data_IF_882099587053
#
_entry.id   IF_882099587053
#
_cell.length_a   1.000
_cell.length_b   1.000
_cell.length_c   1.000
_cell.angle_alpha   90.00
_cell.angle_beta   90.00
_cell.angle_gamma   90.00
#
_symmetry.space_group_name_H-M   'P 1'
#
loop_
_entity.id
_entity.type
_entity.pdbx_description
1 polymer ?
#
# COMPACT_ATOMS: atom_id res chain seq x y z
N UNK A 1 26.44 12.97 11.37
CA UNK A 1 25.39 11.56 11.63
C UNK A 1 25.79 10.81 12.57
N UNK A 2 24.20 11.15 13.36
CA UNK A 2 24.15 9.71 14.73
C UNK A 2 24.48 8.85 14.28
N UNK A 3 25.13 8.19 15.16
CA UNK A 3 25.46 6.56 15.25
C UNK A 3 24.27 6.10 15.38
N UNK A 4 24.13 5.06 14.62
CA UNK A 4 22.97 4.26 14.09
C UNK A 4 23.12 2.99 15.20
N UNK A 5 22.04 2.96 16.20
CA UNK A 5 22.35 2.12 17.49
C UNK A 5 22.00 0.39 16.28
N UNK A 6 22.76 -0.54 16.82
CA UNK A 6 22.97 -1.56 15.80
C UNK A 6 21.28 -2.60 15.59
N UNK A 7 20.54 -2.02 16.99
CA UNK A 7 19.09 -2.47 16.59
C UNK A 7 18.41 -1.96 15.48
N UNK A 8 18.39 -0.66 15.04
CA UNK A 8 18.08 0.48 14.05
C UNK A 8 18.79 -0.11 12.92
N UNK A 9 20.03 -0.58 12.53
CA UNK A 9 20.30 -1.01 11.74
C UNK A 9 20.27 -2.18 10.92
N UNK A 10 19.46 -3.40 12.01
CA UNK A 10 18.58 -4.70 11.32
C UNK A 10 17.66 -4.43 11.05
N UNK A 11 16.87 -3.73 11.98
CA UNK A 11 15.40 -3.43 11.17
C UNK A 11 15.19 -2.10 9.98
N UNK A 12 16.76 -1.45 9.83
CA UNK A 12 16.85 -0.66 8.23
C UNK A 12 17.12 -1.90 7.43
N UNK A 13 17.61 -2.47 7.69
CA UNK A 13 18.03 -4.20 6.64
C UNK A 13 16.78 -4.85 6.12
N UNK A 14 16.33 -5.07 7.19
CA UNK A 14 15.17 -6.12 6.97
C UNK A 14 14.18 -5.22 6.44
N UNK A 15 13.18 -4.08 6.84
CA UNK A 15 12.77 -3.23 5.94
C UNK A 15 13.02 -2.83 4.64
N UNK A 16 14.32 -2.70 4.28
CA UNK A 16 14.53 -1.95 2.92
C UNK A 16 14.61 -3.65 2.13
N UNK A 17 14.63 -5.09 2.54
CA UNK A 17 14.36 -5.72 2.01
C UNK A 17 12.92 -6.05 1.47
N UNK A 18 12.25 -5.97 2.60
CA UNK A 18 10.91 -5.98 2.58
C UNK A 18 10.35 -5.32 1.61
N UNK A 19 11.05 -3.66 1.80
CA UNK A 19 9.99 -2.85 0.69
C UNK A 19 10.83 -3.09 -0.59
N UNK A 20 11.73 -3.45 -0.90
CA UNK A 20 12.41 -3.99 -2.60
C UNK A 20 11.62 -4.95 -2.71
N UNK A 21 11.58 -5.92 -2.42
CA UNK A 21 10.49 -6.89 -2.81
C UNK A 21 8.94 -6.43 -2.85
N UNK A 22 8.93 -5.93 -2.80
CA UNK A 22 6.89 -5.59 -2.73
C UNK A 22 7.31 -3.98 -3.63
N UNK A 23 8.11 -3.35 -3.80
CA UNK A 23 7.96 -2.11 -4.51
C UNK A 23 8.28 -2.57 -6.01
N UNK A 24 8.85 -3.96 -6.73
CA UNK A 24 8.87 -4.56 -7.76
C UNK A 24 7.74 -5.13 -8.01
N UNK A 25 6.49 -5.48 -7.26
CA UNK A 25 5.71 -5.84 -7.17
C UNK A 25 5.65 -7.29 -7.67
N UNK A 26 6.31 -7.99 -7.61
CA UNK A 26 7.13 -9.32 -7.96
C UNK A 26 5.78 -10.30 -6.80
N UNK A 27 5.16 -11.43 -7.54
CA UNK A 27 4.48 -12.31 -6.96
C UNK A 27 4.99 -13.15 -6.16
N UNK A 28 3.88 -13.71 -4.81
CA UNK A 28 4.64 -14.12 -3.73
C UNK A 28 4.75 -15.74 -4.64
N UNK A 29 5.12 -16.47 -5.02
CA UNK A 29 5.51 -17.61 -6.33
C UNK A 29 6.91 -17.27 -6.18
N UNK A 30 7.47 -16.36 -6.54
CA UNK A 30 8.70 -16.12 -7.66
C UNK A 30 10.05 -16.26 -6.29
N UNK A 31 10.97 -17.43 -6.84
CA UNK A 31 11.96 -17.45 -6.28
C UNK A 31 12.82 -16.54 -5.37
N UNK A 32 12.87 -14.89 -6.34
CA UNK A 32 14.01 -14.24 -6.07
C UNK A 32 12.94 -13.62 -4.80
N UNK A 33 12.48 -13.38 -4.68
CA UNK A 33 11.13 -12.36 -3.14
C UNK A 33 11.10 -13.95 -2.21
N UNK A 34 11.22 -14.61 -2.11
CA UNK A 34 11.03 -15.56 -1.67
C UNK A 34 12.60 -15.57 -0.47
N UNK A 35 13.51 -15.61 -1.73
CA UNK A 35 15.22 -15.55 -0.98
C UNK A 35 15.13 -13.79 -0.17
N UNK A 36 14.70 -13.11 -0.88
CA UNK A 36 14.70 -11.76 -0.12
C UNK A 36 14.20 -11.45 1.05
N UNK A 37 12.73 -12.69 0.92
CA UNK A 37 11.53 -12.00 2.31
C UNK A 37 12.53 -12.89 3.64
N UNK A 38 12.95 -14.00 3.61
CA UNK A 38 14.00 -15.38 3.95
C UNK A 38 15.07 -14.35 4.92
N UNK A 39 15.95 -13.79 3.63
CA UNK A 39 17.29 -12.58 4.45
C UNK A 39 16.50 -11.65 5.30
N UNK A 40 15.44 -10.87 4.68
CA UNK A 40 14.86 -10.10 5.65
C UNK A 40 14.31 -10.89 7.35
N UNK A 41 13.48 -11.72 7.05
CA UNK A 41 13.48 -12.34 8.23
C UNK A 41 14.78 -12.65 9.23
N UNK A 42 15.54 -12.92 9.00
CA UNK A 42 17.14 -13.07 9.52
C UNK A 42 17.46 -12.04 10.36
N UNK A 43 17.28 -10.73 9.86
CA UNK A 43 17.30 -9.66 10.35
C UNK A 43 16.87 -9.13 11.07
N UNK A 44 15.11 -9.55 11.18
CA UNK A 44 14.55 -8.96 12.36
C UNK A 44 13.91 -10.08 13.18
N UNK A 45 14.76 -11.42 13.22
CA UNK A 45 14.77 -12.67 14.57
C UNK A 45 16.04 -12.21 15.20
N UNK A 46 16.75 -11.93 14.52
CA UNK A 46 18.38 -11.23 15.32
C UNK A 46 18.03 -9.89 16.20
N UNK A 47 17.40 -8.74 15.68
CA UNK A 47 16.50 -7.28 16.12
C UNK A 47 15.86 -7.76 16.90
N UNK A 48 14.89 -8.58 17.33
CA UNK A 48 13.84 -9.09 18.04
C UNK A 48 14.61 -9.64 19.82
N UNK A 49 15.19 -10.85 19.32
CA UNK A 49 16.38 -10.96 19.98
C UNK A 49 16.92 -10.14 21.45
N UNK A 50 17.56 -8.85 20.54
CA UNK A 50 18.11 -7.43 21.09
C UNK A 50 17.47 -6.91 21.71
N UNK A 51 16.08 -6.48 21.44
CA UNK A 51 15.14 -5.46 21.64
C UNK A 51 14.69 -6.04 23.32
N UNK A 52 14.89 -5.65 24.19
CA UNK A 52 14.37 -5.97 25.59
C UNK A 52 12.63 -5.30 24.93
N UNK A 53 11.62 -6.15 25.74
CA UNK A 53 10.61 -5.91 25.94
C UNK A 53 9.77 -6.41 27.35
N UNK A 54 8.57 -5.65 27.85
CA UNK A 54 7.97 -5.34 28.93
C UNK A 54 7.45 -7.06 29.04
N UNK A 55 7.20 -7.39 29.88
CA UNK A 55 5.57 -8.36 29.89
C UNK A 55 4.61 -8.13 29.22
N UNK A 56 3.92 -6.99 29.55
CA UNK A 56 2.84 -6.71 28.92
C UNK A 56 2.90 -6.68 26.98
N UNK A 57 4.14 -6.19 27.05
CA UNK A 57 4.41 -6.13 25.38
C UNK A 57 4.50 -7.51 24.52
N UNK A 58 5.21 -8.58 25.31
CA UNK A 58 5.19 -9.66 25.21
C UNK A 58 3.75 -10.78 25.02
N UNK A 59 2.42 -10.20 25.46
CA UNK A 59 1.65 -10.60 25.33
C UNK A 59 1.06 -10.15 24.19
N UNK A 60 0.89 -9.30 24.01
CA UNK A 60 0.72 -8.15 22.77
C UNK A 60 0.94 -9.02 21.92
N UNK A 61 2.47 -9.09 21.63
CA UNK A 61 2.79 -9.87 20.38
C UNK A 61 2.44 -11.05 20.32
N UNK A 62 2.71 -12.02 21.46
CA UNK A 62 2.13 -13.47 21.11
C UNK A 62 0.85 -13.47 20.76
N UNK A 63 -0.21 -12.32 20.97
CA UNK A 63 -1.79 -12.58 19.99
C UNK A 63 -1.78 -11.99 19.24
N UNK A 64 -0.70 -10.98 18.36
CA UNK A 64 -0.88 -10.17 17.48
C UNK A 64 -0.16 -11.12 16.49
N UNK A 65 0.68 -12.55 16.95
CA UNK A 65 1.28 -13.53 16.31
C UNK A 65 0.55 -14.34 15.93
N UNK A 66 -0.48 -14.66 16.58
CA UNK A 66 -1.61 -15.83 16.73
C UNK A 66 -2.12 -15.33 15.61
N UNK A 67 -2.94 -13.91 15.66
CA UNK A 67 -3.96 -13.51 14.93
C UNK A 67 -3.36 -13.55 13.14
N UNK A 68 -2.23 -13.24 13.06
CA UNK A 68 -1.16 -13.06 11.65
C UNK A 68 -1.22 -14.62 11.36
N UNK A 69 -0.58 -15.49 12.46
CA UNK A 69 -0.79 -16.87 11.72
C UNK A 69 -1.88 -17.89 11.38
N UNK A 70 -3.33 -17.46 11.85
CA UNK A 70 -4.26 -17.37 11.30
C UNK A 70 -4.74 -17.01 10.26
N UNK A 71 -4.75 -15.98 10.09
CA UNK A 71 -4.91 -14.57 9.18
C UNK A 71 -4.30 -15.75 8.14
N UNK A 72 -2.77 -15.78 7.75
CA UNK A 72 -2.25 -16.62 6.67
C UNK A 72 -2.24 -17.83 6.65
N UNK A 73 -3.03 -18.79 7.57
CA UNK A 73 -3.20 -19.96 7.43
C UNK A 73 -4.46 -20.10 6.47
N UNK A 74 -5.97 -19.38 6.57
CA UNK A 74 -6.95 -19.30 5.90
C UNK A 74 -6.84 -18.64 4.70
N UNK A 75 -6.08 -17.18 4.65
CA UNK A 75 -5.84 -16.62 3.28
C UNK A 75 -4.66 -17.00 2.18
N UNK A 76 -3.91 -17.97 3.12
CA UNK A 76 -2.73 -18.24 2.13
C UNK A 76 -1.59 -16.88 1.41
N UNK A 77 -1.37 -15.72 2.39
CA UNK A 77 -1.26 -14.78 2.41
C UNK A 77 -0.59 -14.46 3.24
N UNK A 78 0.94 -13.87 3.10
CA UNK A 78 1.76 -13.29 3.81
C UNK A 78 1.97 -12.23 4.34
N UNK A 79 1.14 -11.29 3.49
CA UNK A 79 0.89 -9.80 3.52
C UNK A 79 0.63 -9.22 5.04
N UNK A 80 -0.15 -9.78 5.97
CA UNK A 80 -0.89 -9.19 7.25
C UNK A 80 0.06 -9.95 8.23
N UNK A 81 0.40 -10.94 8.09
CA UNK A 81 1.58 -11.49 8.76
C UNK A 81 2.93 -10.74 8.90
N UNK A 82 3.58 -10.21 7.66
CA UNK A 82 4.51 -9.41 7.68
C UNK A 82 4.47 -8.15 7.81
N UNK A 83 3.26 -7.87 8.10
CA UNK A 83 2.56 -6.30 8.79
C UNK A 83 3.04 -6.24 9.84
N UNK A 84 2.19 -7.72 10.43
CA UNK A 84 2.61 -7.86 12.26
C UNK A 84 3.90 -7.49 12.57
N UNK A 85 4.18 -8.48 12.23
CA UNK A 85 5.76 -8.49 12.45
C UNK A 85 6.80 -7.19 12.02
N UNK A 86 6.21 -6.70 11.26
CA UNK A 86 7.34 -5.30 10.80
C UNK A 86 6.58 -4.48 11.79
N UNK A 87 5.19 -4.25 12.35
CA UNK A 87 5.31 -3.60 14.00
C UNK A 87 5.82 -3.30 15.00
N UNK A 88 5.80 -4.88 15.14
CA UNK A 88 6.85 -5.76 16.52
C UNK A 88 8.08 -4.94 16.51
N UNK A 89 9.20 -5.48 14.78
CA UNK A 89 10.24 -5.03 14.84
C UNK A 89 10.34 -3.08 15.29
N UNK A 90 9.46 -2.91 15.24
CA UNK A 90 9.17 -1.07 14.32
C UNK A 90 9.36 -0.46 16.27
N UNK A 91 10.03 -1.51 17.04
CA UNK A 91 9.54 -0.65 18.62
C UNK A 91 10.99 -0.16 18.37
N UNK A 92 11.42 1.37 19.24
CA UNK A 92 12.43 1.92 19.26
C UNK A 92 12.79 2.42 17.83
N UNK A 93 12.30 2.63 16.83
CA UNK A 93 12.93 3.02 15.64
C UNK A 93 11.79 4.33 15.42
N UNK A 94 12.51 5.43 14.83
CA UNK A 94 12.11 6.36 14.14
C UNK A 94 10.78 6.74 12.99
N UNK A 95 9.93 6.48 13.15
CA UNK A 95 9.14 6.26 12.26
C UNK A 95 9.12 7.65 11.05
N UNK A 96 9.61 8.67 11.35
CA UNK A 96 10.02 9.84 10.25
C UNK A 96 10.88 9.39 9.06
N UNK A 97 12.06 8.95 10.06
CA UNK A 97 13.00 8.57 9.27
C UNK A 97 13.37 7.50 8.66
N UNK A 98 11.83 6.29 8.47
CA UNK A 98 11.89 5.02 7.94
C UNK A 98 11.05 5.75 7.06
N UNK A 99 10.01 6.35 6.93
CA UNK A 99 9.38 6.90 6.11
C UNK A 99 9.90 7.66 4.86
N UNK A 100 10.99 8.76 5.47
CA UNK A 100 12.09 8.92 4.55
C UNK A 100 13.05 8.26 3.46
N UNK A 101 13.12 6.76 4.34
CA UNK A 101 14.03 6.28 3.59
C UNK A 101 13.00 5.27 2.35
N UNK A 102 11.92 5.27 2.95
CA UNK A 102 10.98 4.62 2.56
C UNK A 102 10.66 5.28 0.96
N UNK A 103 10.43 6.19 1.01
CA UNK A 103 10.41 7.40 0.03
C UNK A 103 11.18 7.12 -1.20
N UNK A 104 12.42 7.48 -0.71
CA UNK A 104 13.75 7.67 -1.81
C UNK A 104 13.87 6.21 -2.18
N UNK A 105 14.13 5.29 -1.10
CA UNK A 105 13.98 3.73 -2.34
C UNK A 105 12.70 3.49 -2.77
N UNK A 106 11.35 3.52 -2.58
CA UNK A 106 10.57 3.88 -3.77
C UNK A 106 10.17 4.63 -4.88
N UNK A 107 10.69 5.68 -5.03
CA UNK A 107 11.35 6.56 -5.56
C UNK A 107 12.38 6.29 -7.14
N UNK A 108 13.19 5.71 -6.23
CA UNK A 108 14.50 5.09 -7.21
C UNK A 108 13.70 4.19 -8.06
N UNK A 109 13.12 3.00 -7.00
CA UNK A 109 12.93 1.81 -7.78
C UNK A 109 11.50 1.79 -8.89
N UNK A 110 10.71 2.91 -8.70
CA UNK A 110 9.50 3.14 -9.57
C UNK A 110 10.34 3.49 -10.61
N UNK A 111 11.11 4.75 -10.68
CA UNK A 111 11.54 5.41 -11.79
C UNK A 111 12.38 4.17 -12.53
N UNK A 112 13.33 3.21 -12.24
CA UNK A 112 14.21 1.89 -12.71
C UNK A 112 13.00 1.02 -13.20
N UNK A 113 11.97 0.69 -12.93
CA UNK A 113 11.01 -0.58 -13.19
C UNK A 113 10.86 0.39 -14.42
N UNK A 114 10.18 1.53 -14.68
CA UNK A 114 9.65 2.09 -15.69
C UNK A 114 10.56 2.37 -16.76
N UNK A 115 11.82 3.13 -16.59
CA UNK A 115 13.13 3.33 -17.36
C UNK A 115 13.48 1.65 -18.36
N UNK A 116 13.39 0.69 -17.26
CA UNK A 116 13.64 -0.57 -17.94
C UNK A 116 13.22 -1.32 -18.60
N UNK A 117 11.36 -0.75 -18.37
CA UNK A 117 10.24 -1.33 -19.03
C UNK A 117 10.37 -0.79 -20.85
N UNK A 118 11.17 0.63 -20.42
CA UNK A 118 10.54 1.54 -21.62
C UNK A 118 12.37 1.26 -22.78
N UNK A 119 12.81 1.38 -22.20
CA UNK A 119 14.25 0.23 -22.93
C UNK A 119 14.37 -1.30 -23.31
N UNK A 120 12.91 -1.64 -22.63
CA UNK A 120 12.86 -3.08 -23.59
C UNK A 120 13.48 -3.90 -22.18
N UNK A 121 14.46 -3.92 -21.52
CA UNK A 121 14.86 -4.49 -20.68
C UNK A 121 13.70 -5.65 -19.32
N UNK A 122 13.00 -4.79 -19.54
CA UNK A 122 11.44 -5.61 -18.42
C UNK A 122 10.07 -5.41 -19.50
N UNK A 123 8.81 -6.58 -19.54
CA UNK A 123 8.38 -6.44 -20.23
C UNK A 123 7.10 -6.24 -20.36
N UNK A 124 6.97 -4.82 -20.93
CA UNK A 124 5.62 -3.82 -20.61
C UNK A 124 4.33 -4.83 -20.90
N UNK A 125 3.64 -5.12 -19.80
CA UNK A 125 2.83 -5.88 -20.04
C UNK A 125 1.57 -5.18 -20.33
N UNK A 126 0.86 -5.34 -21.50
CA UNK A 126 -0.74 -5.34 -22.26
C UNK A 126 -1.68 -5.84 -21.42
N UNK A 127 -3.19 -5.18 -21.02
CA UNK A 127 -3.91 -5.70 -20.67
C UNK A 127 -4.95 -4.94 -21.35
N UNK A 128 -5.72 -6.16 -22.04
CA UNK A 128 -7.28 -5.42 -22.90
C UNK A 128 -8.03 -5.77 -21.42
N UNK A 129 -8.54 -4.48 -21.24
CA UNK A 129 -9.60 -4.21 -20.00
C UNK A 129 -11.39 -4.11 -21.28
N UNK A 130 -12.12 -4.70 -21.24
CA UNK A 130 -13.58 -3.76 -21.64
C UNK A 130 -14.26 -2.94 -20.99
N UNK A 131 -14.58 -1.87 -21.37
CA UNK A 131 -15.39 -0.22 -20.78
C UNK A 131 -16.76 0.08 -21.18
N UNK A 132 -17.67 -0.49 -20.02
CA UNK A 132 -18.90 0.23 -20.51
C UNK A 132 -18.89 0.94 -21.20
N UNK A 133 -19.52 1.56 -22.68
CA UNK A 133 -19.69 2.83 -23.06
C UNK A 133 -18.45 2.94 -23.91
N UNK A 134 -17.54 2.43 -23.92
CA UNK A 134 -15.87 2.73 -24.84
C UNK A 134 -15.68 1.68 -25.27
N UNK A 135 -15.81 0.38 -24.58
CA UNK A 135 -15.39 -1.05 -25.67
C UNK A 135 -13.78 -1.41 -25.15
N UNK A 136 -13.31 -1.99 -25.87
CA UNK A 136 -11.91 -2.50 -25.81
C UNK A 136 -10.70 -1.13 -25.22
N UNK A 137 -9.75 -1.37 -24.49
CA UNK A 137 -8.89 -0.50 -23.72
C UNK A 137 -7.58 -1.10 -23.35
N UNK A 138 -6.58 -0.60 -24.02
CA UNK A 138 -5.21 -1.47 -24.01
C UNK A 138 -4.73 -0.59 -22.82
N UNK A 139 -4.27 -1.45 -22.12
CA UNK A 139 -3.77 -0.52 -20.32
C UNK A 139 -2.51 -1.24 -20.13
N UNK A 140 -1.18 -0.42 -20.21
CA UNK A 140 -0.08 -0.65 -19.92
C UNK A 140 0.88 -0.55 -18.39
N UNK A 141 1.23 -1.73 -18.14
CA UNK A 141 1.81 -1.92 -16.80
C UNK A 141 3.02 -1.23 -16.49
N UNK A 142 4.48 -1.17 -17.60
CA UNK A 142 5.48 0.05 -17.71
C UNK A 142 6.33 -0.45 -16.30
N UNK A 143 6.38 -2.09 -17.17
CA UNK A 143 7.38 -3.14 -16.01
C UNK A 143 6.51 -3.76 -15.01
N UNK A 144 5.73 -3.38 -14.63
CA UNK A 144 4.96 -3.99 -13.33
C UNK A 144 3.68 -5.11 -13.25
N UNK A 145 3.60 -6.07 -12.71
CA UNK A 145 2.99 -7.05 -13.36
C UNK A 145 1.77 -6.90 -13.81
N UNK A 146 0.64 -5.51 -13.23
CA UNK A 146 -0.29 -5.29 -13.60
C UNK A 146 -0.72 -3.43 -13.59
N UNK A 147 -1.21 -2.88 -14.35
CA UNK A 147 -1.36 -1.55 -14.32
C UNK A 147 -1.72 -1.33 -13.55
N UNK A 148 -2.65 -1.34 -12.38
CA UNK A 148 -3.00 -0.93 -11.37
C UNK A 148 -2.10 -1.07 -10.15
N UNK A 149 -1.03 -1.98 -10.27
CA UNK A 149 0.15 -1.97 -9.64
C UNK A 149 0.98 -1.28 -9.82
N UNK A 150 1.29 -0.45 -11.04
CA UNK A 150 1.86 0.69 -10.98
C UNK A 150 1.35 2.28 -10.47
N UNK A 151 0.11 2.30 -10.78
CA UNK A 151 -0.54 3.53 -10.52
C UNK A 151 -0.66 2.81 -8.23
N UNK A 152 -0.85 1.79 -7.80
CA UNK A 152 -0.47 1.97 -6.12
C UNK A 152 0.37 2.35 -6.31
N UNK A 153 1.48 1.94 -6.39
CA UNK A 153 2.66 2.10 -6.35
C UNK A 153 3.22 3.78 -6.25
N UNK A 154 2.69 4.41 -7.27
CA UNK A 154 2.99 6.07 -7.26
C UNK A 154 1.98 6.38 -6.12
N UNK A 155 0.63 6.07 -6.19
CA UNK A 155 -0.36 6.52 -4.95
C UNK A 155 0.69 6.43 -3.41
N UNK A 156 1.25 5.40 -3.14
CA UNK A 156 1.89 5.29 -1.94
C UNK A 156 3.38 6.43 -1.77
N UNK A 157 3.78 6.47 -2.69
CA UNK A 157 4.71 7.45 -2.80
C UNK A 157 4.47 8.68 -2.85
N UNK A 158 3.10 9.23 -3.43
CA UNK A 158 2.45 10.46 -2.98
C UNK A 158 2.35 10.85 -1.52
N UNK A 159 1.26 9.47 -1.30
CA UNK A 159 1.61 9.35 0.42
C UNK A 159 2.41 9.99 1.33
N UNK A 160 3.31 9.26 1.18
CA UNK A 160 4.75 9.11 2.14
C UNK A 160 5.35 10.65 1.51
N UNK A 161 5.48 11.36 0.43
CA UNK A 161 5.89 12.22 0.28
C UNK A 161 5.07 13.72 0.66
N UNK A 162 3.48 13.74 0.97
CA UNK A 162 2.60 14.61 1.58
C UNK A 162 3.17 14.03 2.75
N UNK A 163 2.97 13.13 3.11
CA UNK A 163 3.36 13.39 5.13
C UNK A 163 4.53 13.50 5.39
N UNK A 164 5.36 13.29 4.90
CA UNK A 164 6.99 13.89 5.34
C UNK A 164 6.97 15.68 5.00
N UNK A 165 6.06 16.21 3.99
CA UNK A 165 6.14 17.29 3.55
C UNK A 165 4.82 18.37 3.99
N UNK A 166 4.16 17.54 4.69
CA UNK A 166 2.72 17.95 5.14
C UNK A 166 2.47 19.51 5.41
N UNK A 167 3.60 20.11 6.10
CA UNK A 167 3.41 21.75 6.74
C UNK A 167 3.92 22.63 5.34
N UNK A 168 4.77 21.20 4.72
CA UNK A 168 5.48 22.82 3.78
C UNK A 168 4.64 22.52 2.48
N UNK A 169 3.41 22.12 2.34
CA UNK A 169 2.76 21.79 1.16
C UNK A 169 2.19 23.61 0.49
N UNK A 170 2.94 23.37 -1.04
CA UNK A 170 2.55 24.73 -1.78
C UNK A 170 1.85 23.65 -3.55
N UNK A 171 1.23 24.71 -3.64
CA UNK A 171 0.53 24.45 -5.24
C UNK A 171 1.74 23.93 -5.71
N UNK A 172 2.82 24.05 -6.15
CA UNK A 172 3.82 23.79 -6.94
C UNK A 172 3.81 22.09 -6.98
N UNK A 173 3.95 22.08 -5.63
CA UNK A 173 4.09 20.22 -5.44
C UNK A 173 2.75 19.14 -5.98
N UNK A 174 1.66 20.34 -5.27
CA UNK A 174 0.46 19.64 -5.75
C UNK A 174 0.14 19.59 -7.63
N UNK A 175 0.66 20.22 -8.01
CA UNK A 175 0.26 20.78 -9.40
C UNK A 175 1.38 19.55 -9.90
N UNK A 176 3.00 19.50 -9.18
CA UNK A 176 3.72 18.43 -10.13
C UNK A 176 3.00 16.95 -9.63
N UNK A 177 2.48 16.52 -8.62
CA UNK A 177 2.01 15.14 -8.48
C UNK A 177 1.05 15.15 -9.09
N UNK A 178 -0.11 15.81 -9.39
CA UNK A 178 -1.47 16.14 -10.47
C UNK A 178 -0.47 15.80 -11.88
N UNK A 179 0.25 16.62 -12.28
CA UNK A 179 0.91 16.13 -13.43
C UNK A 179 1.83 14.62 -13.84
N UNK A 180 2.06 14.45 -12.93
CA UNK A 180 2.66 12.74 -12.84
C UNK A 180 1.76 11.72 -12.80
N UNK A 181 0.34 12.40 -11.98
CA UNK A 181 -1.05 11.04 -12.09
C UNK A 181 -1.38 11.50 -13.27
N UNK A 182 -1.53 12.48 -14.02
CA UNK A 182 -1.94 12.36 -15.20
C UNK A 182 -1.19 11.50 -16.51
N UNK A 183 -0.01 11.86 -15.97
CA UNK A 183 1.11 11.35 -17.07
C UNK A 183 0.98 9.78 -17.00
N UNK A 184 0.83 9.32 -15.92
CA UNK A 184 0.64 7.61 -15.51
C UNK A 184 -0.48 7.41 -15.95
N UNK A 185 -1.43 7.92 -15.15
CA UNK A 185 -2.64 7.34 -16.36
C UNK A 185 -2.82 7.17 -17.55
N UNK A 186 -2.53 7.84 -18.41
CA UNK A 186 -2.35 7.85 -19.54
C UNK A 186 -2.15 6.30 -20.16
N UNK A 187 -1.54 5.92 -19.09
CA UNK A 187 -0.74 4.12 -19.67
C UNK A 187 -1.00 3.68 -18.83
N UNK A 188 -1.55 3.81 -17.67
CA UNK A 188 -2.49 2.71 -16.91
C UNK A 188 -3.95 2.45 -17.03
N UNK A 189 -4.34 3.59 -17.43
CA UNK A 189 -6.03 3.89 -17.18
C UNK A 189 -6.54 3.23 -16.04
N UNK A 190 -5.90 3.42 -15.06
CA UNK A 190 -6.30 3.26 -13.55
C UNK A 190 -7.69 4.00 -13.20
N UNK A 191 -8.69 4.66 -13.34
CA UNK A 191 -9.59 4.91 -12.54
C UNK A 191 -9.44 5.08 -11.22
N UNK A 192 -9.26 4.44 -10.48
CA UNK A 192 -9.19 4.47 -8.92
C UNK A 192 -7.98 5.17 -8.31
N UNK A 193 -6.73 4.62 -9.04
CA UNK A 193 -5.24 5.25 -8.75
C UNK A 193 -5.55 6.63 -9.19
N UNK A 194 -6.29 7.30 -9.72
CA UNK A 194 -6.23 8.57 -10.21
C UNK A 194 -7.04 9.31 -9.30
N UNK A 195 -8.34 8.87 -9.51
CA UNK A 195 -9.00 9.72 -8.06
C UNK A 195 -8.44 9.95 -6.67
N UNK A 196 -7.77 8.29 -6.75
CA UNK A 196 -7.43 8.86 -5.11
C UNK A 196 -6.42 9.25 -5.09
N UNK A 197 -5.57 9.79 -5.85
CA UNK A 197 -4.69 10.80 -5.82
C UNK A 197 -4.96 12.03 -6.01
N UNK A 198 -5.98 12.46 -6.82
CA UNK A 198 -6.22 13.89 -6.48
C UNK A 198 -7.13 14.09 -5.17
N UNK A 199 -8.08 13.20 -4.75
CA UNK A 199 -8.74 13.52 -3.24
C UNK A 199 -7.49 13.42 -2.34
N UNK A 200 -6.29 12.74 -2.40
CA UNK A 200 -5.60 12.76 -0.96
C UNK A 200 -4.79 14.26 -1.30
N UNK A 201 -4.21 14.83 -2.43
CA UNK A 201 -3.94 16.00 -2.38
C UNK A 201 -4.33 16.79 -2.42
N UNK A 202 -6.00 16.67 -2.81
CA UNK A 202 -7.12 17.95 -2.48
C UNK A 202 -7.34 18.22 -1.24
N UNK A 203 -7.72 16.86 -0.17
CA UNK A 203 -7.67 16.92 0.93
C UNK A 203 -6.71 17.33 1.80
N UNK A 204 -5.26 16.89 1.61
CA UNK A 204 -4.34 17.06 2.48
C UNK A 204 -3.65 18.36 2.26
N UNK A 205 -3.86 19.00 0.77
CA UNK A 205 -4.03 20.46 0.76
C UNK A 205 -4.51 21.28 1.17
N UNK A 206 -5.67 21.54 1.46
CA UNK A 206 -6.99 21.81 2.15
C UNK A 206 -7.08 21.77 3.46
N UNK A 207 -6.49 20.72 4.03
CA UNK A 207 -6.40 20.52 5.38
C UNK A 207 -4.83 21.00 6.38
N UNK A 208 -3.74 21.31 5.07
CA UNK A 208 -2.73 21.98 5.51
C UNK A 208 -2.92 23.06 5.56
N UNK A 209 -3.98 23.81 5.47
CA UNK A 209 -4.49 25.36 5.37
C UNK A 209 -5.31 25.48 6.61
N UNK A 210 -5.91 24.54 7.12
CA UNK A 210 -7.16 24.89 8.20
C UNK A 210 -6.25 25.01 9.67
N UNK A 211 -6.01 26.39 10.04
CA UNK A 211 -5.16 26.29 11.66
C UNK A 211 -6.35 25.75 12.54
N UNK A 212 -7.20 25.37 12.33
CA UNK A 212 -8.54 25.07 13.31
C UNK A 212 -7.90 23.55 13.62
N UNK A 213 -8.23 23.32 14.98
CA UNK A 213 -7.80 21.55 15.56
C UNK A 213 -9.20 20.95 15.34
N UNK A 214 -9.08 20.20 13.93
CA UNK A 214 -9.65 19.51 13.83
C UNK A 214 -9.46 17.90 14.67
N UNK A 215 -11.45 17.38 14.92
CA UNK A 215 -11.03 16.32 15.82
C UNK A 215 -11.09 15.35 15.03
N UNK A 216 -9.96 14.42 15.16
CA UNK A 216 -9.63 13.23 14.63
C UNK A 216 -9.88 12.02 15.20
N UNK A 217 -11.02 11.63 15.81
CA UNK A 217 -11.76 11.26 16.59
C UNK A 217 -12.50 10.53 15.64
N UNK A 218 -13.47 10.96 14.82
CA UNK A 218 -14.67 10.31 13.83
C UNK A 218 -13.64 9.29 12.66
N UNK A 219 -12.18 9.54 12.87
CA UNK A 219 -11.49 8.52 11.61
C UNK A 219 -10.95 7.46 12.40
N UNK A 220 -11.45 7.16 14.03
CA UNK A 220 -11.10 6.12 14.25
C UNK A 220 -12.11 4.72 13.89
N UNK A 221 -13.72 5.33 13.47
CA UNK A 221 -14.85 4.67 13.24
C UNK A 221 -14.88 4.58 11.61
N UNK A 222 -14.16 4.97 10.81
CA UNK A 222 -14.09 4.57 9.43
C UNK A 222 -13.67 3.49 9.33
N UNK A 223 -12.58 2.59 9.38
CA UNK A 223 -12.37 1.10 9.42
C UNK A 223 -12.67 0.58 9.80
N UNK A 224 -13.72 0.34 10.69
CA UNK A 224 -15.06 -0.80 11.65
C UNK A 224 -16.43 -0.48 10.39
N UNK A 225 -16.77 0.93 10.18
CA UNK A 225 -18.10 1.02 9.32
C UNK A 225 -17.92 0.22 8.28
N UNK A 226 -16.34 0.85 6.94
CA UNK A 226 -16.17 0.16 6.03
C UNK A 226 -15.81 -1.00 6.15
N UNK A 227 -15.93 -1.89 7.33
CA UNK A 227 -15.86 -3.57 7.32
C UNK A 227 -17.48 -3.77 7.68
N UNK A 228 -18.01 -3.10 8.31
CA UNK A 228 -19.80 -3.52 8.32
C UNK A 228 -20.29 -3.32 7.10
N UNK A 229 -20.00 -1.65 6.33
CA UNK A 229 -20.53 -1.92 5.13
C UNK A 229 -20.11 -2.97 3.93
N UNK A 230 -19.36 -3.38 4.21
CA UNK A 230 -18.84 -4.47 3.20
C UNK A 230 -19.61 -5.69 3.38
N UNK A 231 -19.90 -6.21 4.68
CA UNK A 231 -20.56 -7.19 5.12
C UNK A 231 -21.80 -7.50 4.63
N UNK A 232 -22.80 -6.05 4.90
CA UNK A 232 -23.95 -5.64 4.99
C UNK A 232 -24.46 -5.86 3.59
N UNK A 233 -23.67 -4.66 2.71
CA UNK A 233 -23.88 -5.07 1.17
C UNK A 233 -23.80 -6.52 0.72
N UNK A 234 -23.08 -7.08 1.06
CA UNK A 234 -22.63 -8.86 0.16
C UNK A 234 -24.04 -9.36 0.85
N UNK A 235 -24.52 -9.23 2.11
CA UNK A 235 -25.39 -10.31 2.62
C UNK A 235 -26.48 -9.77 1.75
N UNK A 236 -26.87 -8.65 1.69
CA UNK A 236 -28.23 -7.96 1.34
C UNK A 236 -28.47 -8.08 0.15
N UNK A 237 -27.13 -8.24 -0.92
CA UNK A 237 -27.22 -7.89 -2.12
C UNK A 237 -28.35 -8.12 -3.82
N UNK A 238 -28.71 -9.72 -3.30
CA UNK A 238 -30.44 -9.95 -3.96
C UNK A 238 -31.34 -9.06 -3.49
N UNK A 239 -31.17 -8.35 -2.33
CA UNK A 239 -32.65 -8.26 -1.67
C UNK A 239 -33.12 -6.72 -2.04
N UNK A 240 -32.24 -5.90 -2.53
CA UNK A 240 -32.27 -4.65 -2.77
C UNK A 240 -31.98 -4.19 -4.59
N UNK A 241 -32.80 -3.84 -4.94
CA UNK A 241 -32.01 -3.13 -6.10
C UNK A 241 -30.84 -1.89 -6.54
N UNK A 242 -31.29 -1.20 -5.06
CA UNK A 242 -29.91 -0.13 -5.25
C UNK A 242 -28.51 -0.79 -4.89
N UNK A 243 -28.55 -2.15 -4.79
CA UNK A 243 -26.90 -2.76 -4.55
C UNK A 243 -26.62 -2.88 -5.58
N UNK A 244 -27.62 -3.50 -6.96
CA UNK A 244 -27.23 -3.61 -8.48
C UNK A 244 -25.99 -2.23 -8.92
N UNK A 245 -27.15 -1.46 -8.08
CA UNK A 245 -26.65 0.00 -8.94
C UNK A 245 -25.20 0.10 -8.26
N UNK A 246 -24.73 0.61 -7.19
CA UNK A 246 -23.94 0.46 -6.15
C UNK A 246 -22.95 -0.43 -6.71
N UNK A 247 -22.87 -1.33 -7.44
CA UNK A 247 -22.23 -2.71 -7.60
C UNK A 247 -21.40 -2.26 -8.91
N UNK A 248 -22.36 -1.64 -10.11
CA UNK A 248 -22.16 -1.38 -10.96
C UNK A 248 -20.66 0.09 -10.76
N UNK A 249 -21.32 0.92 -9.93
CA UNK A 249 -20.27 2.14 -9.22
C UNK A 249 -18.86 1.43 -9.21
N UNK A 250 -19.12 0.20 -8.27
CA UNK A 250 -18.13 -0.30 -7.27
C UNK A 250 -17.64 -1.79 -8.43
N UNK A 251 -18.04 -1.28 -9.97
CA UNK A 251 -17.27 -2.30 -10.78
C UNK A 251 -17.21 -3.91 -10.53
N UNK A 252 -18.36 -4.44 -10.03
CA UNK A 252 -18.81 -5.80 -9.49
C UNK A 252 -18.36 -6.38 -8.27
N UNK A 253 -17.61 -5.37 -7.53
CA UNK A 253 -17.06 -5.56 -6.35
C UNK A 253 -18.08 -6.39 -4.94
N UNK A 254 -19.25 -5.83 -5.12
CA UNK A 254 -20.37 -6.29 -4.10
C UNK A 254 -20.69 -7.77 -4.25
N UNK A 255 -20.91 -8.15 -5.69
CA UNK A 255 -21.28 -9.18 -6.42
C UNK A 255 -20.22 -10.29 -6.11
N UNK A 256 -19.09 -9.49 -6.23
CA UNK A 256 -18.09 -10.67 -5.93
C UNK A 256 -17.79 -10.98 -4.23
N UNK A 257 -18.25 -9.87 -3.47
CA UNK A 257 -17.76 -10.12 -1.91
C UNK A 257 -19.26 -11.09 -1.85
N UNK A 258 -20.48 -11.36 -2.55
CA UNK A 258 -21.26 -11.65 -1.91
C UNK A 258 -21.39 -13.05 -2.57
N UNK A 259 -20.41 -13.45 -3.71
CA UNK A 259 -20.33 -14.80 -3.88
C UNK A 259 -19.04 -16.19 -2.99
N UNK A 260 -18.87 -15.10 -2.47
CA UNK A 260 -18.00 -15.41 -0.99
C UNK A 260 -18.41 -15.97 0.04
N UNK A 261 -19.93 -15.76 0.29
CA UNK A 261 -20.99 -15.38 1.54
C UNK A 261 -21.19 -16.73 1.39
N UNK A 262 -21.54 -17.22 -0.13
CA UNK A 262 -22.58 -18.54 -0.38
C UNK A 262 -21.70 -19.71 -0.91
#
# INVERSE_FOLDING_TARGET
MSNLNKEEILFYLYFIFILIGKSIGLGANNFILRIITIMAFIFLLIKLTITKYTRREIIIIAILIIIGMFTFYISKRAGVLLSILTIIGMKNIEYKKLFSLSLNIKVIIYFTIIFSSLIGMIPNKQYVHWRDGIGYITRYSLGYNHPNLLHSNLFIIVVLFIYLNYKKLNIINCSIILAVNFFIYNFSLSRTGFYSIIMIVIVSYILSRIKKHINYSIFKYIMPISVIFTFVTAKLYNQYEILYKLDNILTGRIFVSFLKLI
#
